data_IF_326505106493
#
_entry.id   IF_326505106493
#
_cell.length_a   1.000
_cell.length_b   1.000
_cell.length_c   1.000
_cell.angle_alpha   90.00
_cell.angle_beta   90.00
_cell.angle_gamma   90.00
#
_symmetry.space_group_name_H-M   'P 1'
#
loop_
_entity.id
_entity.type
_entity.pdbx_description
1 polymer ?
#
# COMPACT_ATOMS: atom_id res chain seq x y z
N UNK A 1 1.38 27.47 -7.09
CA UNK A 1 1.39 25.89 -6.83
C UNK A 1 1.93 25.40 -7.62
N UNK A 2 2.65 24.12 -7.33
CA UNK A 2 2.57 23.04 -8.41
C UNK A 2 2.17 22.01 -8.05
N UNK A 3 1.60 20.49 -8.65
CA UNK A 3 1.42 19.31 -8.30
C UNK A 3 2.07 18.39 -9.44
N UNK A 4 2.64 17.59 -8.38
CA UNK A 4 3.57 16.43 -9.29
C UNK A 4 3.41 15.06 -8.71
N UNK A 5 3.20 14.28 -9.82
CA UNK A 5 3.14 13.35 -10.53
C UNK A 5 3.99 12.37 -10.10
N UNK A 6 4.20 11.27 -8.96
CA UNK A 6 5.37 10.48 -8.94
C UNK A 6 4.76 9.29 -9.57
N UNK A 7 5.52 8.38 -9.89
CA UNK A 7 4.91 7.19 -10.42
C UNK A 7 5.72 6.23 -9.43
N UNK A 8 4.70 5.01 -8.89
CA UNK A 8 5.09 4.30 -8.33
C UNK A 8 5.56 2.84 -8.61
N UNK A 9 7.04 2.48 -7.72
CA UNK A 9 7.64 1.83 -7.86
C UNK A 9 6.94 0.58 -8.11
N UNK A 10 8.26 -0.37 -8.79
CA UNK A 10 7.57 -2.13 -9.07
C UNK A 10 7.10 -2.67 -7.96
N UNK A 11 7.85 -2.32 -6.62
CA UNK A 11 7.45 -3.17 -5.39
C UNK A 11 6.36 -2.17 -5.30
N UNK A 12 5.94 -1.42 -4.97
CA UNK A 12 4.61 -0.17 -4.60
C UNK A 12 3.16 -0.85 -5.65
N UNK A 13 3.68 -0.98 -7.39
CA UNK A 13 2.92 -1.86 -8.10
C UNK A 13 2.15 -3.28 -7.61
N UNK A 14 3.32 -4.32 -7.15
CA UNK A 14 3.42 -5.69 -7.31
C UNK A 14 1.75 -5.64 -6.01
N UNK A 15 2.61 -5.07 -4.68
CA UNK A 15 1.84 -4.82 -3.72
C UNK A 15 -0.01 -4.33 -3.60
N UNK A 16 0.20 -3.31 -4.73
CA UNK A 16 -1.16 -2.64 -4.55
C UNK A 16 -1.95 -3.48 -5.35
N UNK A 17 -1.61 -4.23 -6.73
CA UNK A 17 -1.96 -5.63 -7.36
C UNK A 17 -2.96 -6.41 -6.48
N UNK A 18 -1.62 -7.01 -5.49
CA UNK A 18 -2.11 -7.92 -4.69
C UNK A 18 -3.09 -7.63 -3.49
N UNK A 19 -3.13 -5.95 -2.98
CA UNK A 19 -4.39 -5.91 -2.32
C UNK A 19 -5.44 -5.96 -3.16
N UNK A 20 -5.87 -5.60 -4.23
CA UNK A 20 -6.72 -5.12 -4.94
C UNK A 20 -7.49 -6.31 -5.36
N UNK A 21 -6.67 -7.62 -5.27
CA UNK A 21 -7.04 -9.29 -5.34
C UNK A 21 -7.91 -9.69 -4.00
N UNK A 22 -7.22 -8.73 -2.79
CA UNK A 22 -8.04 -9.35 -1.46
C UNK A 22 -9.51 -9.41 -1.50
N UNK A 23 -10.12 -10.79 -0.74
CA UNK A 23 -12.03 -10.40 -0.87
C UNK A 23 -12.46 -9.27 -0.34
N UNK A 24 -11.70 -8.53 0.94
CA UNK A 24 -11.98 -7.46 1.83
C UNK A 24 -12.19 -6.35 0.38
N UNK A 25 -10.74 -6.06 -0.16
CA UNK A 25 -11.08 -5.12 -1.56
C UNK A 25 -12.13 -5.04 -2.58
N UNK A 26 -12.04 -6.47 -2.95
CA UNK A 26 -12.65 -7.24 -3.62
C UNK A 26 -14.33 -6.55 -3.61
N UNK A 27 -14.76 -6.81 -2.40
CA UNK A 27 -16.05 -7.05 -2.02
C UNK A 27 -16.96 -5.14 -1.80
N UNK A 28 -15.78 -4.54 -1.27
CA UNK A 28 -15.20 -3.22 -1.24
C UNK A 28 -15.21 -2.84 -2.87
N UNK A 29 -15.22 -3.31 -3.78
CA UNK A 29 -15.42 -2.95 -5.42
C UNK A 29 -16.42 -3.14 -6.20
N UNK A 30 -17.46 -4.28 -5.17
CA UNK A 30 -18.47 -4.94 -5.59
C UNK A 30 -19.69 -4.17 -5.27
N UNK A 31 -20.76 -4.19 -5.99
CA UNK A 31 -22.32 -3.52 -6.11
C UNK A 31 -23.20 -4.18 -5.03
N UNK A 32 -22.90 -5.43 -4.68
CA UNK A 32 -23.40 -6.47 -3.75
C UNK A 32 -23.57 -6.19 -2.40
N UNK A 33 -22.73 -5.81 -2.07
CA UNK A 33 -22.61 -5.52 -0.15
C UNK A 33 -22.06 -4.01 0.11
N UNK A 34 -23.60 -3.44 0.57
CA UNK A 34 -23.24 -2.10 1.60
C UNK A 34 -23.08 -2.79 2.88
N UNK A 35 -22.26 -3.05 3.31
CA UNK A 35 -21.30 -3.01 4.69
C UNK A 35 -21.02 -1.80 4.75
N UNK A 36 -21.51 -1.16 5.97
CA UNK A 36 -21.90 0.41 6.08
C UNK A 36 -20.26 0.99 5.57
N UNK A 37 -20.01 2.22 5.72
CA UNK A 37 -18.22 3.01 5.95
C UNK A 37 -17.37 2.83 5.65
N UNK A 38 -17.07 1.29 7.04
CA UNK A 38 -15.53 1.22 7.47
C UNK A 38 -14.91 0.36 6.83
N UNK A 39 -15.35 -0.77 6.36
CA UNK A 39 -14.31 -1.49 4.98
C UNK A 39 -14.03 -0.65 4.11
N UNK A 40 -14.53 0.25 3.73
CA UNK A 40 -13.87 0.79 2.63
C UNK A 40 -12.73 2.01 3.11
N UNK A 41 -13.06 2.63 4.40
CA UNK A 41 -12.15 3.51 4.96
C UNK A 41 -10.69 2.99 4.89
N UNK A 42 -11.09 1.61 5.32
CA UNK A 42 -9.66 0.60 5.72
C UNK A 42 -8.52 0.21 4.86
N UNK A 43 -9.92 0.07 3.36
CA UNK A 43 -9.03 -0.48 2.24
C UNK A 43 -7.79 0.89 1.55
N UNK A 44 -8.98 1.89 1.75
CA UNK A 44 -8.61 3.23 1.13
C UNK A 44 -7.13 3.29 1.97
N UNK A 45 -7.31 3.44 3.42
CA UNK A 45 -6.12 3.71 3.87
C UNK A 45 -4.81 2.73 3.78
N UNK A 46 -5.17 1.50 3.40
CA UNK A 46 -4.29 0.69 3.54
C UNK A 46 -3.80 1.20 1.96
N UNK A 47 -3.98 0.94 0.83
CA UNK A 47 -3.92 1.82 -0.56
C UNK A 47 -2.92 3.36 0.05
N UNK A 48 -3.77 3.71 0.59
CA UNK A 48 -2.91 5.31 0.99
C UNK A 48 -1.49 4.85 1.35
N UNK A 49 -1.14 4.25 2.22
CA UNK A 49 -0.25 4.11 3.18
C UNK A 49 0.98 3.55 2.25
N UNK A 50 0.34 2.65 1.20
CA UNK A 50 1.40 1.74 0.17
C UNK A 50 1.75 2.20 -0.65
N UNK A 51 1.28 3.85 -1.24
CA UNK A 51 1.82 5.05 -2.27
C UNK A 51 2.50 5.67 -1.54
N UNK A 52 2.18 5.87 0.07
CA UNK A 52 3.40 7.09 0.26
C UNK A 52 5.05 5.96 1.01
N UNK A 53 4.25 4.71 1.62
CA UNK A 53 5.65 4.04 1.38
C UNK A 53 5.31 2.52 1.72
N UNK A 54 5.84 1.44 1.08
CA UNK A 54 5.62 0.16 1.41
C UNK A 54 6.00 -0.22 2.80
N UNK A 55 6.60 0.53 3.83
CA UNK A 55 7.36 0.12 5.06
C UNK A 55 6.06 0.19 6.10
N UNK A 56 5.16 1.23 5.69
CA UNK A 56 3.76 1.21 6.23
C UNK A 56 2.96 0.07 6.25
N UNK A 57 3.16 -0.68 5.55
CA UNK A 57 2.44 -1.86 5.07
C UNK A 57 3.15 -3.36 5.72
N UNK A 58 4.21 -3.13 5.04
CA UNK A 58 4.97 -4.05 5.48
C UNK A 58 4.55 -4.34 7.55
N UNK A 59 4.85 -3.30 8.23
CA UNK A 59 4.73 -3.41 9.38
C UNK A 59 3.12 -3.52 9.92
N UNK A 60 2.02 -3.35 9.07
CA UNK A 60 0.92 -2.87 10.25
C UNK A 60 0.57 -5.28 10.68
N UNK A 61 0.68 -4.62 11.56
CA UNK A 61 0.28 -5.53 12.20
C UNK A 61 -1.69 -5.92 12.68
N UNK A 62 -2.11 -5.45 11.45
CA UNK A 62 -4.26 -5.65 11.32
C UNK A 62 -4.40 -7.34 11.17
N UNK A 63 -4.22 -7.90 12.40
CA UNK A 63 -4.78 -9.13 12.33
C UNK A 63 -5.95 -9.32 12.29
N UNK A 64 -7.09 -8.05 12.33
CA UNK A 64 -8.27 -8.18 12.11
C UNK A 64 -8.96 -8.33 10.96
N UNK A 65 -8.36 -7.46 10.23
CA UNK A 65 -8.65 -7.57 8.41
C UNK A 65 -6.93 -8.14 7.73
N UNK A 66 -7.57 -9.63 7.04
CA UNK A 66 -6.71 -10.45 6.16
C UNK A 66 -6.28 -9.92 5.35
N UNK A 67 -6.74 -8.54 4.84
CA UNK A 67 -6.10 -7.78 3.66
C UNK A 67 -4.67 -7.18 3.89
N UNK A 68 -3.63 -7.48 4.73
CA UNK A 68 -2.30 -7.83 4.37
C UNK A 68 -1.72 -8.92 4.02
N UNK A 69 -2.36 -9.92 4.07
CA UNK A 69 -2.52 -11.70 4.25
C UNK A 69 -1.37 -11.98 2.86
N UNK A 70 0.00 -12.14 2.84
CA UNK A 70 0.91 -12.58 2.06
C UNK A 70 1.33 -11.70 1.21
N UNK A 71 1.14 -9.75 2.07
CA UNK A 71 2.09 -8.79 0.88
C UNK A 71 3.58 -9.54 1.18
N UNK A 72 3.82 -9.93 2.24
CA UNK A 72 5.61 -9.86 2.41
C UNK A 72 6.31 -10.53 1.59
N UNK A 73 5.35 -11.87 0.81
CA UNK A 73 6.03 -12.34 -0.43
C UNK A 73 6.86 -11.13 -1.62
N UNK A 74 6.13 -10.14 -1.72
CA UNK A 74 6.54 -9.20 -2.99
C UNK A 74 7.78 -8.32 -2.22
N UNK A 75 8.39 -8.42 -0.79
CA UNK A 75 9.00 -7.77 -0.67
C UNK A 75 10.34 -8.59 -1.31
N UNK A 76 11.92 -7.73 -1.18
CA UNK A 76 12.86 -8.41 -1.20
C UNK A 76 13.25 -9.17 0.29
N UNK A 77 14.02 -10.58 0.04
CA UNK A 77 14.32 -11.23 1.28
C UNK A 77 15.13 -10.48 2.40
N UNK A 78 16.30 -9.14 2.21
CA UNK A 78 17.30 -8.79 3.17
C UNK A 78 16.08 -7.42 3.12
N UNK A 79 15.19 -7.08 3.12
CA UNK A 79 13.85 -6.25 3.56
C UNK A 79 13.83 -5.64 4.61
N UNK A 80 14.59 -4.43 5.36
CA UNK A 80 14.54 -3.56 6.46
C UNK A 80 13.51 -2.71 6.57
N UNK A 81 12.21 -2.87 6.97
CA UNK A 81 11.41 -1.87 7.22
C UNK A 81 11.43 -0.98 8.19
N UNK A 82 12.36 -0.78 8.70
CA UNK A 82 13.40 0.27 9.70
C UNK A 82 13.81 1.20 8.86
N UNK A 83 14.71 1.01 7.62
CA UNK A 83 15.51 1.62 6.53
C UNK A 83 14.17 1.57 5.46
N UNK A 84 14.17 2.99 5.91
CA UNK A 84 13.57 3.66 5.09
C UNK A 84 13.98 4.15 3.23
N UNK A 85 13.93 2.87 3.00
CA UNK A 85 14.66 2.80 1.24
C UNK A 85 14.06 4.20 -0.02
N UNK A 86 14.34 4.54 0.10
CA UNK A 86 13.86 5.41 -1.23
C UNK A 86 13.39 4.78 -2.40
N UNK A 87 14.37 4.39 -2.89
CA UNK A 87 14.09 2.99 -4.21
C UNK A 87 12.68 2.14 -3.84
N UNK A 88 12.56 2.18 -2.62
CA UNK A 88 10.76 1.60 -2.53
C UNK A 88 9.61 2.63 -2.63
N UNK A 89 9.66 4.02 -2.62
CA UNK A 89 8.60 4.76 -2.91
C UNK A 89 8.89 5.67 -4.00
N UNK A 90 8.28 6.12 -4.55
CA UNK A 90 8.30 6.91 -5.57
C UNK A 90 7.90 8.56 -5.08
N UNK A 91 7.18 8.56 -4.22
CA UNK A 91 7.16 9.94 -3.94
C UNK A 91 8.19 10.41 -2.71
N UNK A 92 8.95 9.78 -2.33
CA UNK A 92 10.30 9.94 -1.29
C UNK A 92 11.06 9.59 -2.28
N UNK A 93 11.28 9.05 -3.21
CA UNK A 93 12.33 9.18 -3.87
C UNK A 93 12.37 10.67 -5.29
N UNK A 94 11.01 11.41 -5.59
CA UNK A 94 10.97 12.51 -5.76
C UNK A 94 11.22 13.86 -4.95
N UNK A 95 10.83 13.23 -4.12
CA UNK A 95 10.70 14.46 -2.46
C UNK A 95 12.65 14.75 -2.17
N UNK A 96 12.93 13.38 -1.84
CA UNK A 96 14.44 13.47 -1.54
C UNK A 96 15.32 14.43 -3.12
N UNK A 97 14.67 13.94 -4.21
CA UNK A 97 15.44 15.17 -5.45
C UNK A 97 15.33 16.32 -5.20
N UNK A 98 14.78 16.64 -4.82
CA UNK A 98 14.08 18.00 -4.31
C UNK A 98 14.56 18.85 -3.22
N UNK A 99 15.31 18.19 -1.99
CA UNK A 99 15.82 18.63 -1.01
C UNK A 99 17.05 18.30 -0.63
#
# INVERSE_FOLDING_TARGET
ESVIFCRPTPLQVSVYHHLLSTPTVRSCLSHSHSLGGSPHLVCISALKKLCNCPSLVYTSNDTQSQLYEGIKRYYPEDYDPTECKMEYSGKLWVLAAML
#
